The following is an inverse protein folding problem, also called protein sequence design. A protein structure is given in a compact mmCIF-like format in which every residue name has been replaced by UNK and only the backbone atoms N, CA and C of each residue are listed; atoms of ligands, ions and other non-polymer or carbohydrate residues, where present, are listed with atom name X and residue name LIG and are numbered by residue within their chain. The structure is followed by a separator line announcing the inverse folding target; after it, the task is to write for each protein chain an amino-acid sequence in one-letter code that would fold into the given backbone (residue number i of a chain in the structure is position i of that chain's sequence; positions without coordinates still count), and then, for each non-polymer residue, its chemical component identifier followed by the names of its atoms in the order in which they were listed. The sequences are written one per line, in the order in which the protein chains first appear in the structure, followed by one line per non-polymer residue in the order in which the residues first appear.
data_IF_567065230977
#
_entry.id   IF_567065230977
#
_cell.length_a   1.000
_cell.length_b   1.000
_cell.length_c   1.000
_cell.angle_alpha   90.00
_cell.angle_beta   90.00
_cell.angle_gamma   90.00
#
_symmetry.space_group_name_H-M   'P 1'
#
loop_
_entity.id
_entity.type
_entity.pdbx_description
1 polymer ?
#
# COMPACT_ATOMS: atom_id res chain seq x y z
N UNK A 1 -10.00 -4.35 9.64
CA UNK A 1 -10.98 -4.09 8.69
C UNK A 1 -12.25 -3.36 9.60
N UNK A 2 -12.78 -4.50 10.18
CA UNK A 2 -14.01 -4.71 10.77
C UNK A 2 -14.09 -3.09 11.75
N UNK A 3 -12.98 -2.65 12.75
CA UNK A 3 -13.67 -1.57 13.21
C UNK A 3 -13.53 -0.31 12.76
N UNK A 4 -12.39 -0.09 11.20
CA UNK A 4 -12.36 0.96 10.53
C UNK A 4 -14.20 1.24 9.81
N UNK A 5 -14.31 0.21 9.09
CA UNK A 5 -15.77 0.35 8.88
C UNK A 5 -16.80 0.41 9.89
N UNK A 6 -16.84 -0.01 10.89
CA UNK A 6 -18.03 0.84 12.23
C UNK A 6 -17.74 1.94 12.40
N UNK A 7 -16.29 2.81 12.54
CA UNK A 7 -16.03 4.00 12.55
C UNK A 7 -16.68 4.80 11.39
N UNK A 8 -16.40 4.60 10.37
CA UNK A 8 -16.77 5.46 9.12
C UNK A 8 -18.63 4.96 9.05
N UNK A 9 -19.01 3.93 9.46
CA UNK A 9 -20.57 3.70 9.73
C UNK A 9 -21.32 4.87 10.63
N UNK A 10 -20.44 4.91 12.11
CA UNK A 10 -21.05 5.62 13.06
C UNK A 10 -20.65 7.44 12.25
N UNK A 11 -19.90 8.00 11.32
CA UNK A 11 -19.29 8.80 11.40
C UNK A 11 -18.25 9.67 12.15
N UNK A 12 -17.69 9.00 12.88
CA UNK A 12 -16.41 9.22 13.53
C UNK A 12 -14.90 9.16 13.34
N UNK A 13 -15.39 8.77 11.92
CA UNK A 13 -14.05 9.65 10.65
C UNK A 13 -14.49 9.20 9.15
N UNK A 14 -13.50 9.90 8.23
CA UNK A 14 -14.23 10.00 7.23
C UNK A 14 -12.98 9.14 6.33
N UNK A 15 -13.13 8.86 5.34
CA UNK A 15 -12.24 8.47 4.22
C UNK A 15 -10.89 9.10 3.66
N UNK A 16 -11.26 10.42 3.95
CA UNK A 16 -9.70 11.15 3.89
C UNK A 16 -9.11 11.54 5.17
N UNK A 17 -9.86 11.39 6.11
CA UNK A 17 -9.26 11.44 7.61
C UNK A 17 -8.14 10.41 8.05
N UNK A 18 -9.00 9.02 7.01
CA UNK A 18 -7.98 7.61 7.59
C UNK A 18 -7.34 7.66 6.24
N UNK A 19 -7.41 8.54 5.50
CA UNK A 19 -5.96 8.10 4.72
C UNK A 19 -4.92 9.12 4.94
N UNK A 20 -5.79 10.23 5.06
CA UNK A 20 -4.36 11.40 5.90
C UNK A 20 -3.68 10.91 7.30
N UNK A 21 -4.35 10.16 7.90
CA UNK A 21 -3.46 9.47 8.93
C UNK A 21 -2.66 8.54 8.39
N UNK A 22 -2.61 7.63 7.90
CA UNK A 22 -1.37 6.41 6.83
C UNK A 22 -0.74 7.27 6.65
N UNK A 23 -0.48 8.48 5.71
CA UNK A 23 0.01 9.44 5.04
C UNK A 23 1.05 9.77 6.26
N UNK A 24 0.48 10.75 7.03
CA UNK A 24 1.41 10.89 8.80
C UNK A 24 2.41 9.76 8.63
N UNK A 25 1.43 8.82 8.51
CA UNK A 25 2.67 7.72 9.75
C UNK A 25 3.55 7.06 8.59
N UNK A 26 3.58 7.53 7.44
CA UNK A 26 4.56 6.90 6.33
C UNK A 26 5.29 8.00 6.53
N UNK A 27 5.01 9.12 6.41
CA UNK A 27 6.29 10.51 6.59
C UNK A 27 6.75 10.09 7.79
N UNK A 28 6.45 9.70 9.22
CA UNK A 28 6.96 9.74 10.94
C UNK A 28 7.66 8.07 10.51
N UNK A 29 8.19 7.33 9.55
CA UNK A 29 8.56 6.15 9.69
C UNK A 29 9.21 6.06 8.27
N UNK A 30 9.55 7.17 7.50
CA UNK A 30 10.52 7.15 6.03
C UNK A 30 11.51 6.49 6.55
N UNK A 31 12.47 6.54 8.00
CA UNK A 31 13.73 5.81 7.94
C UNK A 31 13.57 4.35 7.76
N UNK A 32 12.45 3.59 8.02
CA UNK A 32 12.07 2.00 7.58
C UNK A 32 12.28 1.99 6.25
N UNK A 33 12.40 2.63 5.43
CA UNK A 33 12.45 2.52 4.17
C UNK A 33 11.26 1.22 3.55
N UNK A 34 10.29 1.33 3.66
CA UNK A 34 9.23 0.44 3.02
C UNK A 34 8.74 1.06 1.90
N UNK A 35 8.48 2.49 1.68
CA UNK A 35 7.92 2.22 0.28
C UNK A 35 8.91 3.01 -0.03
N UNK A 36 8.62 2.89 -1.69
CA UNK A 36 9.27 3.36 -2.98
C UNK A 36 8.50 4.31 -3.54
N UNK A 37 7.40 4.56 -3.40
CA UNK A 37 6.23 5.72 -3.99
C UNK A 37 5.37 5.36 -3.25
N UNK A 38 4.84 7.07 -3.16
CA UNK A 38 3.61 7.17 -2.63
C UNK A 38 2.86 8.16 -3.07
N UNK A 39 1.35 7.62 -3.17
CA UNK A 39 0.18 7.77 -3.69
C UNK A 39 -0.59 8.71 -3.79
N UNK A 40 -0.15 10.00 -2.46
CA UNK A 40 -0.49 11.14 -1.66
C UNK A 40 -2.19 11.45 -2.64
N UNK A 41 -1.63 12.42 -3.47
CA UNK A 41 -2.97 12.87 -4.36
C UNK A 41 -4.07 12.45 -4.68
N UNK A 42 -3.59 10.58 -5.24
CA UNK A 42 -4.92 9.85 -5.85
C UNK A 42 -5.52 9.27 -4.60
N UNK A 43 -4.61 9.19 -3.53
CA UNK A 43 -5.66 8.12 -2.31
C UNK A 43 -6.44 9.15 -1.48
N UNK A 44 -6.32 10.40 -1.46
CA UNK A 44 -6.54 11.54 -1.27
C UNK A 44 -8.12 11.64 -2.15
N UNK A 45 -7.76 11.82 -3.37
CA UNK A 45 -8.79 12.34 -4.46
C UNK A 45 -9.90 10.77 -4.31
N UNK A 46 -9.37 9.49 -4.12
CA UNK A 46 -10.07 8.41 -4.16
C UNK A 46 -10.73 8.60 -2.78
N UNK A 47 -10.20 8.57 -1.69
CA UNK A 47 -10.97 8.77 -0.56
C UNK A 47 -12.31 9.99 -0.60
N UNK A 48 -11.85 11.16 -1.16
CA UNK A 48 -13.17 12.72 -1.50
C UNK A 48 -14.17 11.70 -2.01
N UNK A 49 -14.18 11.05 -3.14
CA UNK A 49 -14.90 9.95 -4.32
C UNK A 49 -15.63 9.37 -2.95
N UNK A 50 -15.29 8.64 -2.17
CA UNK A 50 -15.98 7.35 -1.86
C UNK A 50 -16.64 7.98 -0.60
N UNK A 51 -16.15 9.23 -0.16
CA UNK A 51 -16.93 10.06 0.81
C UNK A 51 -18.27 10.30 0.48
N UNK A 52 -17.91 11.23 -1.00
CA UNK A 52 -19.22 11.58 -1.54
C UNK A 52 -20.10 10.28 -1.99
N UNK A 53 -19.94 9.09 -2.78
CA UNK A 53 -20.65 7.98 -2.97
C UNK A 53 -20.73 7.41 -1.61
N UNK A 54 -20.19 7.17 -0.64
CA UNK A 54 -21.20 6.57 0.93
C UNK A 54 -22.14 7.88 1.48
N UNK A 55 -21.75 8.84 1.06
CA UNK A 55 -22.87 9.61 1.86
C UNK A 55 -24.33 10.23 1.14
N UNK A 56 -24.25 9.81 -0.44
CA UNK A 56 -24.76 9.68 -1.32
C UNK A 56 -25.80 8.21 -0.69
N UNK A 57 -25.15 7.05 -1.16
CA UNK A 57 -25.72 5.99 -1.17
C UNK A 57 -25.08 4.99 0.16
N UNK A 58 -25.06 4.82 1.32
CA UNK A 58 -24.07 4.17 1.88
C UNK A 58 -24.02 2.55 1.36
N UNK A 59 -25.22 2.04 1.06
CA UNK A 59 -25.23 0.43 0.47
C UNK A 59 -24.47 0.26 -0.80
N UNK A 60 -24.28 1.51 -1.70
CA UNK A 60 -23.17 1.65 -2.89
C UNK A 60 -21.93 0.81 -2.69
N UNK A 61 -21.06 1.57 -1.51
CA UNK A 61 -19.61 1.14 -1.23
C UNK A 61 -19.38 -0.64 -1.49
N UNK A 62 -18.41 -1.17 -1.69
CA UNK A 62 -18.12 -2.05 -1.75
C UNK A 62 -17.19 -3.02 -0.43
N UNK A 63 -17.67 -4.12 -0.58
CA UNK A 63 -16.87 -4.77 0.78
C UNK A 63 -15.49 -4.43 1.63
N UNK A 64 -14.79 -3.96 0.40
CA UNK A 64 -13.70 -3.34 0.84
C UNK A 64 -13.52 -1.95 1.28
N UNK A 65 -14.47 -1.47 1.72
CA UNK A 65 -13.99 0.12 1.79
C UNK A 65 -13.39 0.42 3.09
N UNK A 66 -12.96 1.68 3.19
CA UNK A 66 -11.96 1.82 4.60
C UNK A 66 -10.87 0.97 4.59
N UNK A 67 -10.84 0.07 3.68
CA UNK A 67 -9.19 -0.66 3.26
C UNK A 67 -8.71 0.11 2.26
N UNK A 68 -6.91 1.09 3.53
CA UNK A 68 -6.28 1.46 2.77
C UNK A 68 -4.84 0.20 2.59
N UNK A 69 -4.27 0.35 1.01
CA UNK A 69 -3.69 -1.23 0.87
C UNK A 69 -1.97 -0.29 0.14
N UNK A 70 -1.00 -1.02 0.33
CA UNK A 70 0.21 -0.87 0.13
C UNK A 70 0.83 -2.10 -1.09
N UNK A 71 1.31 -1.86 -1.80
CA UNK A 71 1.68 -2.94 -3.08
C UNK A 71 2.78 -2.86 -3.02
N UNK A 72 3.41 -4.44 -3.37
CA UNK A 72 4.68 -5.06 -3.63
C UNK A 72 4.95 -4.18 -5.05
N UNK A 73 6.42 -3.56 -5.29
CA UNK A 73 7.19 -3.27 -6.59
C UNK A 73 7.39 -4.27 -7.31
N UNK A 74 6.70 -5.57 -7.63
CA UNK A 74 5.82 -6.69 -8.40
C UNK A 74 4.88 -6.55 -9.03
N UNK A 75 3.95 -6.25 -8.57
CA UNK A 75 2.22 -6.16 -8.74
C UNK A 75 2.45 -5.06 -9.53
N UNK A 76 1.72 -5.21 -11.05
CA UNK A 76 1.59 -4.10 -11.92
C UNK A 76 0.07 -3.50 -11.43
N UNK A 77 0.02 -2.27 -11.90
CA UNK A 77 -0.79 -0.81 -10.93
C UNK A 77 -0.64 0.06 -12.96
N UNK A 78 -1.68 -0.18 -13.93
CA UNK A 78 -2.15 0.46 -14.52
C UNK A 78 -1.61 2.15 -14.35
N UNK A 79 -0.85 2.20 -15.36
CA UNK A 79 -0.70 4.06 -15.52
C UNK A 79 0.55 4.20 -14.33
N UNK A 80 1.21 3.27 -13.38
CA UNK A 80 2.34 3.47 -12.55
C UNK A 80 3.66 2.54 -12.48
N UNK A 81 4.44 3.19 -12.13
CA UNK A 81 5.77 2.39 -12.16
C UNK A 81 5.74 1.25 -11.18
N UNK A 82 6.86 0.12 -12.05
CA UNK A 82 6.74 -1.03 -11.51
C UNK A 82 8.36 -1.50 -11.32
N UNK A 83 9.04 -1.26 -10.93
CA UNK A 83 10.40 -1.80 -11.28
C UNK A 83 11.45 -3.43 -10.77
N UNK A 84 10.03 -4.22 -9.98
CA UNK A 84 10.87 -4.91 -9.36
C UNK A 84 11.74 -4.33 -8.57
N UNK A 85 12.37 -3.72 -8.11
CA UNK A 85 13.11 -3.48 -6.84
C UNK A 85 14.55 -3.08 -7.77
N UNK A 86 14.35 -3.25 -9.47
CA UNK A 86 15.62 -3.13 -10.33
C UNK A 86 16.03 -2.39 -11.23
N UNK A 87 16.99 -1.66 -11.45
CA UNK A 87 17.65 -0.82 -12.43
C UNK A 87 17.07 -1.12 -13.67
N UNK A 88 16.52 -2.70 -14.20
CA UNK A 88 16.40 -3.02 -14.99
C UNK A 88 14.86 -2.88 -15.38
N UNK A 89 14.21 -1.99 -14.92
CA UNK A 89 12.84 -1.59 -15.06
C UNK A 89 12.71 -0.59 -14.57
N UNK A 90 13.63 0.56 -14.24
CA UNK A 90 13.55 1.78 -13.88
C UNK A 90 13.17 2.21 -15.06
N UNK A 91 11.54 3.12 -14.00
CA UNK A 91 11.08 3.93 -15.55
C UNK A 91 9.55 2.84 -16.24
N UNK A 92 9.98 1.77 -16.02
CA UNK A 92 8.54 0.83 -16.52
C UNK A 92 7.58 1.29 -16.31
N UNK A 93 6.31 1.78 -16.64
CA UNK A 93 5.13 2.23 -16.18
C UNK A 93 4.20 1.20 -16.72
N UNK A 94 3.81 0.40 -16.19
CA UNK A 94 2.90 -0.63 -16.25
C UNK A 94 1.52 -0.28 -16.63
N UNK A 95 1.91 -0.82 -18.66
CA UNK A 95 0.32 -0.80 -19.22
C UNK A 95 -1.15 -1.15 -18.81
N UNK A 96 -1.08 -2.14 -17.68
CA UNK A 96 -2.26 -2.89 -17.25
C UNK A 96 -1.92 -3.34 -15.74
N UNK A 97 -3.26 -3.28 -14.39
CA UNK A 97 -3.18 -3.61 -13.30
C UNK A 97 -3.38 -4.95 -13.08
N UNK A 98 -2.79 -5.83 -12.75
CA UNK A 98 -2.68 -6.72 -12.15
C UNK A 98 -4.39 -7.59 -11.62
N UNK A 99 -5.10 -8.41 -11.64
CA UNK A 99 -6.51 -9.08 -11.39
C UNK A 99 -6.68 -8.76 -9.77
N UNK A 100 -5.66 -8.79 -8.61
CA UNK A 100 -5.50 -8.20 -7.56
C UNK A 100 -6.11 -6.94 -7.50
N UNK A 101 -5.03 -6.14 -8.15
CA UNK A 101 -5.73 -5.16 -8.23
C UNK A 101 -6.93 -4.23 -8.45
N UNK A 102 -7.43 -4.67 -9.47
CA UNK A 102 -8.89 -4.07 -9.99
C UNK A 102 -9.94 -4.63 -9.05
N UNK A 103 -9.39 -6.05 -8.80
CA UNK A 103 -10.83 -6.64 -7.45
C UNK A 103 -11.14 -5.97 -6.11
N UNK A 104 -9.69 -5.56 -5.57
CA UNK A 104 -9.60 -4.69 -4.73
C UNK A 104 -10.53 -3.25 -4.62
N UNK A 105 -9.32 -2.54 -6.03
CA UNK A 105 -10.30 -1.22 -6.42
C UNK A 105 -11.97 -1.18 -6.90
N UNK A 106 -12.10 -2.33 -7.27
CA UNK A 106 -13.49 -2.78 -7.29
C UNK A 106 -14.61 -3.17 -6.20
N UNK A 107 -14.08 -3.01 -5.39
CA UNK A 107 -14.51 -3.65 -3.62
C UNK A 107 -14.38 -2.34 -3.12
N UNK A 108 -14.28 -1.32 -3.49
CA UNK A 108 -13.64 0.18 -3.06
C UNK A 108 -12.67 0.17 -2.02
N UNK A 109 -11.78 -0.30 -1.93
CA UNK A 109 -10.30 -0.16 -1.67
C UNK A 109 -9.26 0.79 -2.07
N UNK A 110 -8.25 1.60 -1.22
CA UNK A 110 -7.38 2.20 -1.46
C UNK A 110 -6.16 2.06 -1.51
N UNK A 111 -5.73 2.54 -2.59
CA UNK A 111 -4.16 2.28 -2.92
C UNK A 111 -3.53 3.47 -2.45
N UNK A 112 -2.75 3.28 -1.07
CA UNK A 112 -1.83 4.18 -0.98
C UNK A 112 -0.20 4.45 -1.08
N UNK A 113 0.34 3.48 -1.66
CA UNK A 113 1.64 3.58 -2.13
C UNK A 113 2.03 2.20 -2.74
N UNK A 114 3.21 2.02 -2.88
CA UNK A 114 4.57 1.16 -3.34
C UNK A 114 5.12 0.68 -2.81
N UNK A 115 5.12 -0.34 -2.22
CA UNK A 115 6.59 -0.73 -1.55
C UNK A 115 7.96 -1.26 -1.64
N UNK A 116 8.73 -1.39 -0.78
CA UNK A 116 10.28 -1.91 -1.45
C UNK A 116 10.18 -3.45 -1.65
N UNK A 117 10.97 -4.71 -2.01
CA UNK A 117 11.21 -5.43 -1.89
C UNK A 117 12.14 -6.10 -2.63
N UNK A 118 12.92 -7.30 -2.16
CA UNK A 118 13.52 -7.73 -2.67
C UNK A 118 14.23 -7.86 -3.99
N UNK A 119 15.00 -7.46 -4.81
CA UNK A 119 14.92 -7.33 -6.60
C UNK A 119 14.58 -8.39 -7.39
N UNK A 120 13.22 -8.61 -7.92
CA UNK A 120 12.75 -9.45 -8.61
C UNK A 120 12.35 -10.40 -7.92
N UNK A 121 11.90 -9.88 -6.68
CA UNK A 121 10.99 -10.96 -5.79
C UNK A 121 12.21 -12.18 -5.22
N UNK A 122 13.50 -11.95 -5.33
CA UNK A 122 14.30 -12.92 -4.95
C UNK A 122 15.27 -12.71 -4.06
N UNK A 123 14.59 -12.85 -2.76
CA UNK A 123 15.36 -12.66 -1.34
C UNK A 123 15.31 -13.21 -0.82
N UNK A 124 15.32 -13.06 0.74
CA UNK A 124 14.67 -13.14 1.66
C UNK A 124 15.03 -12.31 3.37
N UNK A 125 15.56 -11.07 2.98
CA UNK A 125 16.10 -10.19 4.06
C UNK A 125 14.70 -8.97 3.89
N UNK A 126 14.99 -8.64 1.96
CA UNK A 126 14.81 -7.18 1.65
C UNK A 126 16.06 -6.23 1.86
N UNK A 127 17.33 -6.41 1.63
CA UNK A 127 18.69 -5.78 1.56
C UNK A 127 19.14 -5.88 0.54
N UNK A 128 18.94 -6.52 -1.14
CA UNK A 128 19.14 -6.69 -2.24
C UNK A 128 17.72 -5.65 -3.21
N UNK A 129 17.84 -4.27 -2.85
CA UNK A 129 16.78 -3.55 -3.34
C UNK A 129 18.07 -2.10 -4.46
N UNK A 130 18.03 -1.15 -5.24
CA UNK A 130 17.93 -0.50 -6.00
C UNK A 130 17.64 0.91 -4.61
N UNK A 131 16.68 0.58 -3.85
CA UNK A 131 16.21 1.56 -3.14
C UNK A 131 17.32 1.34 -1.64
N UNK A 132 17.28 0.54 -1.24
CA UNK A 132 17.89 0.39 0.03
C UNK A 132 17.52 -0.68 0.45
N UNK A 133 18.31 -1.26 1.67
CA UNK A 133 17.16 -2.02 2.56
C UNK A 133 16.27 -1.49 3.10
N UNK A 134 15.17 -2.87 3.45
CA UNK A 134 14.61 -2.11 4.50
C UNK A 134 14.82 -2.56 6.19
N UNK A 135 13.79 -1.84 6.52
CA UNK A 135 14.22 -2.22 8.03
C UNK A 135 13.33 -2.30 8.88
N UNK A 136 13.66 -3.57 10.11
CA UNK A 136 12.51 -3.92 10.62
C UNK A 136 11.66 -2.97 11.35
N UNK A 137 10.30 -2.51 11.34
CA UNK A 137 10.06 -1.63 12.77
C UNK A 137 9.88 -1.98 13.92
N UNK A 138 9.75 -3.22 14.02
CA UNK A 138 10.14 -3.16 16.15
C UNK A 138 11.65 -3.57 16.46
N UNK A 139 12.25 -3.59 15.44
CA UNK A 139 13.79 -3.56 15.91
C UNK A 139 14.82 -3.17 14.32
N UNK A 140 15.02 -2.17 14.37
CA UNK A 140 15.60 -1.31 13.25
C UNK A 140 17.16 -1.88 12.85
N UNK A 141 17.99 -3.39 13.95
CA UNK A 141 19.24 -3.85 14.01
C UNK A 141 18.71 -5.43 13.30
N UNK A 142 17.38 -5.50 12.64
CA UNK A 142 17.06 -6.40 12.43
C UNK A 142 17.06 -6.38 10.87
N UNK A 143 17.10 -7.66 10.14
CA UNK A 143 16.05 -7.34 8.48
C UNK A 143 14.59 -7.57 8.25
N UNK A 144 13.66 -6.91 7.57
CA UNK A 144 12.52 -6.79 7.29
C UNK A 144 11.76 -8.44 7.31
N UNK A 145 12.62 -9.14 6.41
CA UNK A 145 12.27 -10.51 5.76
C UNK A 145 11.82 -10.51 4.13
N UNK A 146 11.82 -11.02 3.27
CA UNK A 146 11.96 -11.15 2.14
C UNK A 146 11.18 -11.88 1.67
N UNK A 147 10.61 -12.05 0.15
CA UNK A 147 11.07 -11.01 -0.30
C UNK A 147 10.08 -10.00 -0.22
N UNK A 148 9.11 -9.48 0.46
CA UNK A 148 7.97 -8.60 0.72
C UNK A 148 8.40 -7.96 1.88
N UNK A 149 9.70 -7.42 2.40
CA UNK A 149 10.02 -7.19 3.78
C UNK A 149 8.97 -5.56 3.50
N UNK A 150 8.57 -4.96 2.59
CA UNK A 150 8.70 -3.33 2.79
C UNK A 150 6.92 -4.02 3.16
N UNK A 151 6.47 -4.65 2.33
CA UNK A 151 4.72 -5.18 2.67
C UNK A 151 4.52 -5.36 3.82
N UNK A 152 5.45 -6.34 4.34
CA UNK A 152 5.42 -6.39 6.36
C UNK A 152 5.47 -5.51 6.85
N UNK A 153 6.71 -4.29 6.66
CA UNK A 153 7.16 -3.51 7.57
C UNK A 153 5.63 -2.72 7.46
N UNK A 154 5.05 -2.26 6.36
CA UNK A 154 4.38 -1.22 6.21
C UNK A 154 3.19 -1.35 6.87
N UNK A 155 2.64 -2.98 6.79
CA UNK A 155 1.48 -3.30 7.68
C UNK A 155 1.99 -2.96 9.22
N UNK A 156 3.64 -3.22 9.43
CA UNK A 156 3.60 -3.17 11.29
C UNK A 156 4.12 -2.27 11.33
N UNK A 157 4.46 -0.98 11.01
CA UNK A 157 4.58 0.22 11.18
C UNK A 157 2.96 1.10 11.46
N UNK A 158 2.38 0.62 11.02
CA UNK A 158 0.83 1.06 10.98
C UNK A 158 0.38 2.30 9.75
N UNK A 159 1.48 2.20 8.49
CA UNK A 159 1.26 2.66 7.35
C UNK A 159 0.19 2.53 6.38
N UNK A 160 -0.74 1.62 6.50
CA UNK A 160 -1.67 0.77 5.78
C UNK A 160 -2.39 -0.18 6.49
N UNK A 161 -3.43 -0.23 6.38
CA UNK A 161 -4.50 -1.25 6.81
C UNK A 161 -4.03 -2.80 6.27
N UNK A 162 -3.42 -3.29 4.72
CA UNK A 162 -3.05 -4.19 4.50
C UNK A 162 -1.81 -4.01 3.76
N UNK A 163 -1.21 -4.78 2.85
CA UNK A 163 -0.24 -4.81 1.80
C UNK A 163 -0.64 -6.37 1.22
N UNK A 164 -0.20 -5.67 0.13
CA UNK A 164 0.13 -7.24 -0.85
C UNK A 164 1.41 -7.79 -1.00
N UNK A 165 1.28 -8.45 -1.20
CA UNK A 165 2.91 -9.23 -1.36
C UNK A 165 2.86 -10.01 -2.02
N UNK A 166 3.95 -11.22 -2.67
CA UNK A 166 4.25 -12.23 -3.81
C UNK A 166 5.00 -13.20 -2.83
N UNK A 167 4.74 -14.57 -3.07
CA UNK A 167 5.27 -15.94 -2.54
C UNK A 167 5.53 -16.89 -3.57
N UNK A 168 6.49 -17.26 -3.44
CA UNK A 168 7.05 -18.24 -4.96
C UNK A 168 7.40 -19.70 -4.30
N UNK A 169 7.76 -19.80 -2.98
CA UNK A 169 8.04 -20.83 -2.65
C UNK A 169 7.52 -21.54 -1.21
#
# INVERSE_FOLDING_TARGET
LTAVQLDLKKGLITFEELVQYYLNQIENTRDLNAYVEVYEKEALKRASELDKKYKENPESVGKLFGMVVAIKDVICYKDHEVTAASKILEGFTSLFSATAIERILHEDAIIIGRVNCDQFAMGSTNENSIYGAVRNAANKNHVAGGSSGGSAVAVQADTCLAALGSDTG
#
